data_IF_454401167720
#
_entry.id   IF_454401167720
#
_cell.length_a   1.000
_cell.length_b   1.000
_cell.length_c   1.000
_cell.angle_alpha   90.00
_cell.angle_beta   90.00
_cell.angle_gamma   90.00
#
_symmetry.space_group_name_H-M   'P 1'
#
loop_
_entity.id
_entity.type
_entity.pdbx_description
1 polymer ?
#
# COMPACT_ATOMS: atom_id res chain seq x y z
N UNK A 1 25.39 51.99 20.54
CA UNK A 1 26.44 51.48 19.21
C UNK A 1 26.36 51.04 18.27
N UNK A 2 25.97 50.92 16.76
CA UNK A 2 25.73 50.48 15.74
C UNK A 2 26.82 51.74 14.60
N UNK A 3 27.80 51.43 14.11
CA UNK A 3 28.26 51.89 12.87
C UNK A 3 28.89 51.31 11.78
N UNK A 4 28.56 51.48 10.76
CA UNK A 4 29.07 50.82 9.27
C UNK A 4 30.14 51.93 8.81
N UNK A 5 31.00 51.39 7.81
CA UNK A 5 31.55 51.75 6.87
C UNK A 5 31.99 51.34 5.41
N UNK A 6 31.81 50.98 4.53
CA UNK A 6 31.49 51.53 3.74
C UNK A 6 32.61 52.14 2.63
N UNK A 7 32.83 51.37 1.35
CA UNK A 7 33.41 51.45 0.78
C UNK A 7 34.46 52.65 -0.04
N UNK A 8 35.36 52.25 -0.93
CA UNK A 8 35.99 53.76 -1.50
C UNK A 8 37.40 53.17 -2.63
N UNK A 9 36.48 53.38 -3.84
CA UNK A 9 37.75 52.81 -4.74
C UNK A 9 38.14 54.40 -5.09
N UNK A 10 39.98 54.23 -5.13
CA UNK A 10 40.46 55.23 -6.19
C UNK A 10 41.49 55.00 -7.16
N UNK A 11 41.19 55.41 -8.37
CA UNK A 11 41.57 54.96 -9.46
C UNK A 11 43.25 55.77 -9.57
N UNK A 12 44.26 55.12 -10.17
CA UNK A 12 45.45 56.07 -10.83
C UNK A 12 46.29 55.08 -11.93
N UNK A 13 45.50 55.78 -13.02
CA UNK A 13 46.59 54.97 -14.28
C UNK A 13 47.45 55.65 -14.07
N UNK A 14 49.10 54.57 -14.23
CA UNK A 14 50.20 54.99 -14.70
C UNK A 14 50.25 54.20 -15.90
N UNK A 15 50.39 55.43 -16.60
CA UNK A 15 51.31 55.40 -17.83
C UNK A 15 52.74 54.82 -17.91
N UNK A 16 52.93 53.96 -18.56
CA UNK A 16 54.11 53.07 -18.96
C UNK A 16 54.49 53.95 -19.99
N UNK A 17 56.08 54.82 -19.87
CA UNK A 17 56.80 54.95 -20.94
C UNK A 17 57.21 53.73 -21.89
N UNK A 18 57.23 54.10 -22.77
CA UNK A 18 57.97 53.16 -24.08
C UNK A 18 59.26 53.12 -23.92
N UNK A 19 59.83 52.07 -24.24
CA UNK A 19 61.13 52.12 -24.03
C UNK A 19 61.49 52.24 -25.67
N UNK A 20 62.78 53.28 -25.65
CA UNK A 20 63.19 53.98 -26.96
C UNK A 20 64.09 53.18 -27.66
N UNK A 21 64.49 52.05 -27.50
CA UNK A 21 65.53 51.11 -28.16
C UNK A 21 64.62 49.76 -28.46
N UNK A 22 64.05 49.14 -29.25
CA UNK A 22 64.08 47.66 -30.15
C UNK A 22 63.92 48.08 -31.55
N UNK A 23 64.91 47.29 -32.11
CA UNK A 23 65.34 47.09 -33.79
C UNK A 23 63.95 46.68 -34.37
N UNK A 24 64.07 47.25 -35.75
CA UNK A 24 62.92 47.26 -36.41
C UNK A 24 61.90 46.09 -36.99
N UNK A 25 62.28 44.98 -36.32
CA UNK A 25 62.11 43.30 -37.16
C UNK A 25 61.10 42.71 -35.90
N UNK A 26 60.80 43.10 -35.04
CA UNK A 26 60.24 42.71 -34.13
C UNK A 26 58.15 42.63 -34.42
N UNK A 27 58.29 43.67 -35.03
CA UNK A 27 56.54 43.94 -34.72
C UNK A 27 56.23 42.66 -36.20
N UNK A 28 56.61 42.27 -36.59
CA UNK A 28 56.75 41.36 -38.03
C UNK A 28 56.49 40.04 -37.11
N UNK A 29 57.77 39.45 -36.34
CA UNK A 29 57.73 38.02 -35.63
C UNK A 29 56.54 37.92 -34.10
N UNK A 30 56.16 39.23 -33.98
CA UNK A 30 54.85 38.91 -33.18
C UNK A 30 53.51 38.72 -33.71
N UNK A 31 53.33 39.29 -35.29
CA UNK A 31 52.06 39.05 -36.06
C UNK A 31 52.28 37.35 -36.38
N UNK A 32 53.29 36.79 -36.26
CA UNK A 32 53.18 35.17 -36.39
C UNK A 32 53.37 34.14 -35.53
N UNK A 33 53.64 34.68 -34.09
CA UNK A 33 53.21 34.02 -32.96
C UNK A 33 52.17 34.78 -32.03
N UNK A 34 51.30 35.26 -32.91
CA UNK A 34 49.38 35.32 -32.34
C UNK A 34 48.62 34.33 -32.86
N UNK A 35 48.96 34.09 -33.86
CA UNK A 35 48.22 32.80 -33.77
C UNK A 35 48.79 31.26 -33.45
N UNK A 36 47.65 31.12 -32.37
CA UNK A 36 48.19 29.90 -31.73
C UNK A 36 47.98 28.87 -33.08
N UNK A 37 49.29 28.56 -33.25
CA UNK A 37 49.57 27.10 -33.18
C UNK A 37 48.16 25.87 -33.16
N UNK A 38 47.20 26.30 -33.47
CA UNK A 38 46.17 25.02 -33.97
C UNK A 38 46.93 23.82 -33.93
N UNK A 39 46.88 23.18 -32.90
CA UNK A 39 47.39 22.00 -33.17
C UNK A 39 46.21 20.93 -34.24
N UNK A 40 46.81 20.57 -35.27
CA UNK A 40 45.55 20.45 -36.74
C UNK A 40 44.90 19.59 -35.89
N UNK A 41 42.95 19.88 -36.00
CA UNK A 41 41.83 19.73 -34.99
C UNK A 41 41.91 17.96 -35.68
N UNK A 42 41.84 17.54 -34.63
CA UNK A 42 41.73 15.87 -34.12
C UNK A 42 40.68 15.80 -35.27
N UNK A 43 40.36 15.78 -36.52
CA UNK A 43 39.54 15.26 -36.95
C UNK A 43 39.04 13.92 -36.57
N UNK A 44 37.75 13.75 -35.69
CA UNK A 44 37.19 12.37 -35.22
C UNK A 44 37.41 11.31 -36.28
N UNK A 45 38.59 10.51 -36.38
CA UNK A 45 38.97 9.93 -37.02
C UNK A 45 37.59 8.61 -37.62
N UNK A 46 36.58 8.40 -37.98
CA UNK A 46 36.08 7.04 -38.09
C UNK A 46 36.29 5.91 -37.81
N UNK A 47 37.57 5.44 -37.69
CA UNK A 47 38.41 4.09 -37.48
C UNK A 47 39.43 4.60 -35.93
N UNK A 48 39.08 3.88 -35.36
CA UNK A 48 39.79 3.91 -33.56
C UNK A 48 41.17 3.72 -33.89
N UNK A 49 41.50 3.13 -34.88
CA UNK A 49 43.34 2.28 -34.96
C UNK A 49 43.72 3.51 -35.67
N UNK A 50 43.40 4.51 -36.65
CA UNK A 50 43.85 5.58 -37.24
C UNK A 50 44.10 6.70 -35.97
N UNK A 51 43.14 7.04 -34.72
CA UNK A 51 42.97 7.55 -33.93
C UNK A 51 44.23 7.21 -33.16
N UNK A 52 44.44 6.04 -33.28
CA UNK A 52 45.81 5.53 -32.03
C UNK A 52 46.90 5.71 -32.87
N UNK A 53 46.91 5.64 -33.99
CA UNK A 53 47.95 5.73 -34.96
C UNK A 53 48.33 7.15 -34.84
N UNK A 54 47.50 8.33 -35.09
CA UNK A 54 47.83 9.65 -34.84
C UNK A 54 47.90 10.02 -33.23
N UNK A 55 47.47 9.67 -32.32
CA UNK A 55 47.74 10.02 -31.07
C UNK A 55 49.51 8.94 -30.69
N UNK A 56 49.61 8.11 -31.26
CA UNK A 56 50.68 7.54 -31.07
C UNK A 56 52.05 8.81 -31.48
N UNK A 57 51.83 9.03 -32.78
CA UNK A 57 52.84 9.73 -33.70
C UNK A 57 52.56 11.17 -33.01
N UNK A 58 51.88 11.87 -32.24
CA UNK A 58 52.02 13.14 -31.85
C UNK A 58 52.18 13.10 -30.58
N UNK A 59 52.12 11.93 -29.74
CA UNK A 59 52.91 11.46 -28.91
C UNK A 59 54.86 11.33 -29.31
N UNK A 60 55.09 10.74 -30.02
CA UNK A 60 56.22 10.45 -30.60
C UNK A 60 56.87 12.06 -31.75
N UNK A 61 56.30 12.75 -31.96
CA UNK A 61 56.58 14.25 -32.56
C UNK A 61 56.66 14.93 -31.03
N UNK A 62 56.32 14.76 -29.88
CA UNK A 62 55.97 15.80 -28.55
C UNK A 62 57.27 15.03 -27.78
N UNK A 63 57.49 13.80 -27.97
CA UNK A 63 59.19 13.57 -27.47
C UNK A 63 59.96 13.65 -27.54
N UNK A 64 59.89 14.12 -29.33
CA UNK A 64 61.07 14.46 -29.70
C UNK A 64 61.57 16.20 -29.97
N UNK A 65 60.07 16.95 -30.11
CA UNK A 65 59.93 18.23 -29.68
C UNK A 65 60.61 18.42 -28.06
N UNK A 66 60.48 18.01 -27.03
CA UNK A 66 61.07 18.10 -25.64
C UNK A 66 62.44 17.16 -25.78
N UNK A 67 62.96 16.51 -26.06
CA UNK A 67 64.18 16.47 -26.44
C UNK A 67 65.31 16.81 -26.78
N UNK A 68 64.57 17.47 -27.90
CA UNK A 68 65.15 18.52 -28.94
C UNK A 68 65.46 20.21 -28.35
N UNK A 69 64.39 20.45 -27.68
CA UNK A 69 64.31 21.28 -26.29
C UNK A 69 65.40 20.91 -25.53
N UNK A 70 67.04 21.68 -26.38
CA UNK A 70 67.67 22.32 -25.40
C UNK A 70 68.16 22.84 -24.21
N UNK A 71 67.86 22.27 -23.03
CA UNK A 71 68.03 22.88 -22.08
C UNK A 71 68.85 24.43 -22.27
N UNK A 72 68.24 25.26 -22.59
CA UNK A 72 68.33 26.61 -22.58
C UNK A 72 69.54 27.36 -21.55
N UNK A 73 70.72 27.18 -21.76
CA UNK A 73 72.18 28.07 -21.39
C UNK A 73 71.56 27.73 -19.03
N UNK A 74 72.18 26.50 -18.79
CA UNK A 74 72.34 26.83 -17.51
C UNK A 74 73.79 28.11 -17.87
N UNK A 75 72.89 28.84 -17.32
CA UNK A 75 74.13 29.67 -17.26
C UNK A 75 74.56 29.17 -16.01
N UNK A 76 75.93 29.29 -15.66
CA UNK A 76 76.95 28.98 -14.37
C UNK A 76 76.05 30.11 -13.33
N UNK A 77 75.07 29.88 -12.19
CA UNK A 77 74.84 30.68 -11.36
C UNK A 77 73.40 31.38 -11.25
N UNK A 78 72.43 31.22 -11.93
CA UNK A 78 70.91 31.35 -11.34
C UNK A 78 70.42 30.00 -10.22
N UNK A 79 70.32 30.32 -8.88
CA UNK A 79 70.09 29.20 -7.81
C UNK A 79 68.29 29.05 -8.43
N UNK A 80 67.94 27.60 -8.55
CA UNK A 80 67.04 26.79 -9.39
C UNK A 80 66.00 27.84 -8.43
N UNK A 81 65.04 28.37 -9.21
CA UNK A 81 63.66 28.88 -9.35
C UNK A 81 63.01 28.61 -7.93
N UNK A 82 62.49 29.65 -7.01
CA UNK A 82 62.27 28.95 -5.66
C UNK A 82 60.90 27.66 -5.66
N UNK A 83 61.25 26.98 -5.07
CA UNK A 83 60.44 26.00 -4.86
C UNK A 83 59.31 26.67 -4.14
N UNK A 84 58.36 26.90 -4.00
CA UNK A 84 57.32 27.12 -3.20
C UNK A 84 56.26 26.17 -2.82
N UNK A 85 56.38 25.77 -1.22
CA UNK A 85 55.51 24.34 -0.22
C UNK A 85 54.50 24.26 -1.03
N UNK A 86 53.60 25.70 -1.47
CA UNK A 86 52.15 25.37 -2.13
C UNK A 86 51.88 24.98 -3.50
N UNK A 87 52.45 24.95 -3.88
CA UNK A 87 52.92 24.51 -5.44
C UNK A 87 53.49 22.66 -5.58
N UNK A 88 54.10 22.46 -4.70
CA UNK A 88 54.13 21.10 -4.23
C UNK A 88 53.46 20.50 -3.54
N UNK A 89 52.65 21.22 -2.73
CA UNK A 89 51.64 20.44 -1.91
C UNK A 89 50.30 21.39 -1.86
N UNK A 90 48.95 21.13 -1.96
CA UNK A 90 47.66 21.19 -2.11
C UNK A 90 47.01 21.85 -0.67
N UNK A 91 47.75 22.43 0.49
CA UNK A 91 47.45 22.88 1.82
C UNK A 91 45.57 22.85 2.15
N UNK A 92 44.85 23.39 1.16
CA UNK A 92 43.42 23.51 1.22
C UNK A 92 42.92 22.35 1.02
N UNK A 93 43.34 20.79 0.39
CA UNK A 93 43.17 19.81 0.05
C UNK A 93 43.58 18.92 1.65
N UNK A 94 44.70 19.17 1.63
CA UNK A 94 45.38 18.60 3.03
C UNK A 94 44.52 18.62 4.21
N UNK A 95 43.91 19.88 3.99
CA UNK A 95 42.98 20.41 5.32
C UNK A 95 41.68 19.77 5.11
N UNK A 96 41.72 19.74 4.26
CA UNK A 96 39.75 18.95 3.50
C UNK A 96 40.06 17.28 3.90
N UNK A 97 41.18 16.88 4.02
CA UNK A 97 41.53 15.40 4.46
C UNK A 97 41.18 14.61 5.73
N UNK A 98 41.87 15.90 6.23
CA UNK A 98 42.23 16.06 7.86
C UNK A 98 40.78 16.41 8.95
N UNK A 99 40.12 17.17 8.13
CA UNK A 99 38.98 17.42 8.29
C UNK A 99 37.85 16.31 8.53
N UNK A 100 37.77 15.63 7.14
CA UNK A 100 37.03 14.13 7.22
C UNK A 100 37.72 12.96 7.35
N UNK A 101 38.86 13.03 7.84
CA UNK A 101 39.38 12.05 8.78
C UNK A 101 38.79 11.96 9.94
N UNK A 102 38.83 13.54 10.45
CA UNK A 102 38.47 13.69 12.06
C UNK A 102 37.52 13.52 12.04
N UNK A 103 36.42 13.56 11.40
CA UNK A 103 34.76 13.17 11.48
C UNK A 103 34.59 11.94 11.47
N UNK A 104 35.04 10.93 10.56
CA UNK A 104 35.34 9.96 10.37
C UNK A 104 36.13 9.11 11.76
N UNK A 105 36.76 9.51 12.40
CA UNK A 105 37.75 8.86 13.46
C UNK A 105 36.70 9.53 14.54
N UNK A 106 35.75 10.48 14.75
CA UNK A 106 34.43 10.53 16.03
C UNK A 106 33.48 9.55 15.37
N UNK A 107 32.82 9.01 14.36
CA UNK A 107 32.44 8.66 14.02
C UNK A 107 32.46 6.83 14.43
N UNK A 108 33.93 6.74 14.11
CA UNK A 108 34.40 5.40 14.67
C UNK A 108 34.44 5.11 16.01
N UNK A 109 34.64 6.56 16.74
CA UNK A 109 34.92 6.93 18.43
C UNK A 109 33.20 5.81 18.73
N UNK A 110 32.23 6.64 18.39
CA UNK A 110 31.47 6.80 18.42
C UNK A 110 30.03 5.39 18.22
N UNK A 111 31.09 4.88 17.13
CA UNK A 111 30.29 3.04 17.07
C UNK A 111 31.09 2.44 18.01
N UNK A 112 32.31 2.88 18.19
CA UNK A 112 32.70 1.49 19.38
C UNK A 112 31.78 1.99 20.58
N UNK A 113 31.92 3.53 20.93
CA UNK A 113 31.36 3.69 22.31
C UNK A 113 29.68 2.66 22.20
N UNK A 114 28.61 2.95 21.26
CA UNK A 114 27.57 2.05 20.96
C UNK A 114 27.81 0.89 21.08
N UNK A 115 28.65 -0.38 20.24
CA UNK A 115 29.39 -1.59 20.59
C UNK A 115 29.86 -1.82 21.87
N UNK A 116 30.45 -0.90 22.38
CA UNK A 116 30.82 -1.14 23.75
C UNK A 116 29.40 -1.70 24.76
N UNK A 117 28.68 0.02 24.41
CA UNK A 117 27.29 0.20 25.42
C UNK A 117 26.64 -1.49 24.86
N UNK A 118 26.67 -2.46 23.37
CA UNK A 118 25.39 -3.39 23.65
C UNK A 118 26.51 -4.27 24.33
N UNK A 119 27.93 -4.92 23.90
CA UNK A 119 28.85 -5.61 24.59
C UNK A 119 28.46 -5.98 25.82
N UNK A 120 28.80 -4.49 26.77
CA UNK A 120 28.82 -4.52 28.12
C UNK A 120 27.51 -4.70 29.02
N UNK A 121 26.10 -4.73 27.89
CA UNK A 121 25.02 -5.12 28.70
C UNK A 121 25.09 -6.52 28.58
N UNK A 122 24.92 -7.28 29.66
CA UNK A 122 25.12 -8.75 29.73
C UNK A 122 23.24 -8.90 29.52
N UNK A 123 23.49 -9.84 27.82
CA UNK A 123 22.27 -10.27 26.98
C UNK A 123 21.05 -10.89 27.52
N UNK A 124 21.21 -10.81 29.02
CA UNK A 124 20.22 -10.99 29.90
C UNK A 124 19.06 -10.06 30.31
N UNK A 125 18.99 -8.97 29.66
CA UNK A 125 17.91 -8.15 29.29
C UNK A 125 17.37 -8.02 28.08
N UNK A 126 17.07 -9.12 27.39
CA UNK A 126 16.19 -9.02 26.24
C UNK A 126 14.76 -8.14 27.19
N UNK A 127 14.92 -7.11 26.84
CA UNK A 127 13.20 -6.28 27.01
C UNK A 127 12.13 -6.59 25.87
N UNK A 128 12.32 -8.53 25.90
CA UNK A 128 11.14 -8.93 25.78
C UNK A 128 10.07 -9.16 26.23
N UNK A 129 9.79 -8.57 28.00
CA UNK A 129 8.63 -8.01 28.08
C UNK A 129 7.56 -7.10 27.70
N UNK A 130 7.42 -7.81 26.29
CA UNK A 130 5.95 -8.00 25.46
C UNK A 130 5.08 -7.79 26.62
N UNK A 131 4.39 -6.46 26.66
CA UNK A 131 3.29 -6.06 27.34
C UNK A 131 1.68 -6.62 26.90
N UNK A 132 1.94 -8.08 26.36
CA UNK A 132 0.99 -8.86 25.42
C UNK A 132 -0.02 -9.20 26.66
N UNK A 133 0.87 -9.20 28.08
CA UNK A 133 -0.32 -9.64 29.42
C UNK A 133 -1.50 -8.71 29.59
N UNK A 134 -0.71 -7.02 29.08
CA UNK A 134 -1.84 -5.99 29.68
C UNK A 134 -2.49 -6.14 28.11
N UNK A 135 -2.39 -6.17 26.83
CA UNK A 135 -3.14 -6.12 25.62
C UNK A 135 -4.09 -6.92 25.75
N UNK A 136 -3.93 -8.48 25.85
CA UNK A 136 -4.36 -9.60 26.17
C UNK A 136 -5.73 -9.43 26.91
N UNK A 137 -5.53 -8.41 28.53
CA UNK A 137 -6.48 -8.24 29.15
C UNK A 137 -6.95 -6.99 28.95
N UNK A 138 -6.27 -6.09 28.46
CA UNK A 138 -7.31 -5.17 27.95
C UNK A 138 -8.17 -5.12 26.85
N UNK A 139 -7.63 -6.56 25.84
CA UNK A 139 -9.24 -7.12 24.57
C UNK A 139 -10.24 -7.46 25.24
N UNK A 140 -9.95 -8.58 26.47
CA UNK A 140 -10.34 -8.91 27.14
C UNK A 140 -11.56 -8.08 28.14
N UNK A 141 -11.15 -7.29 28.65
CA UNK A 141 -11.90 -5.73 29.37
C UNK A 141 -12.80 -5.57 28.31
N UNK A 142 -12.25 -4.80 26.92
CA UNK A 142 -12.95 -4.00 26.53
C UNK A 142 -13.75 -5.29 25.66
N UNK A 143 -13.95 -6.18 26.13
CA UNK A 143 -15.26 -7.60 25.41
C UNK A 143 -15.97 -7.41 26.49
N UNK A 144 -15.73 -7.71 27.34
CA UNK A 144 -16.65 -7.83 28.85
C UNK A 144 -17.59 -6.75 28.28
N UNK A 145 -16.95 -5.36 28.30
CA UNK A 145 -17.52 -3.88 28.67
C UNK A 145 -18.86 -3.79 27.27
N UNK A 146 -17.95 -4.54 26.34
CA UNK A 146 -18.53 -4.37 24.82
C UNK A 146 -20.38 -5.64 25.46
N UNK A 147 -19.75 -6.71 25.97
CA UNK A 147 -21.17 -7.99 26.12
C UNK A 147 -21.79 -6.86 27.28
N UNK A 148 -21.31 -6.16 28.36
CA UNK A 148 -22.41 -5.30 29.30
C UNK A 148 -22.96 -4.15 28.78
N UNK A 149 -22.33 -3.62 27.76
CA UNK A 149 -23.17 -2.62 26.95
C UNK A 149 -24.49 -2.83 26.03
N UNK A 150 -24.03 -4.17 25.29
CA UNK A 150 -24.48 -5.35 24.28
C UNK A 150 -25.83 -5.42 25.40
N UNK A 151 -26.14 -6.01 26.14
CA UNK A 151 -27.29 -6.08 27.41
C UNK A 151 -28.18 -4.92 28.05
N UNK A 152 -27.18 -3.79 28.20
CA UNK A 152 -28.19 -2.34 28.51
C UNK A 152 -28.80 -2.06 27.56
N UNK A 153 -27.92 -2.24 26.43
CA UNK A 153 -29.13 -1.58 25.38
C UNK A 153 -30.33 -2.31 24.71
N UNK A 154 -29.86 -3.84 24.79
CA UNK A 154 -30.99 -4.59 25.30
C UNK A 154 -31.95 -4.22 25.93
N UNK A 155 -31.79 -4.18 27.17
CA UNK A 155 -33.00 -3.72 28.48
C UNK A 155 -33.75 -2.57 27.72
N UNK A 156 -32.80 -1.88 27.11
CA UNK A 156 -33.31 -0.54 27.21
C UNK A 156 -34.45 -0.45 25.60
N UNK A 157 -34.10 -1.24 24.38
CA UNK A 157 -34.28 -1.72 23.56
C UNK A 157 -35.63 -2.32 23.74
N UNK A 158 -35.67 -3.53 24.73
CA UNK A 158 -36.83 -3.95 25.28
C UNK A 158 -37.99 -2.92 25.94
N UNK A 159 -37.41 -2.50 26.57
CA UNK A 159 -38.16 -1.02 27.65
C UNK A 159 -38.74 -0.30 26.52
N UNK A 160 -38.29 0.11 25.25
CA UNK A 160 -38.90 1.20 24.38
C UNK A 160 -39.58 0.28 23.44
N UNK A 161 -39.61 -1.15 23.28
CA UNK A 161 -40.59 -1.60 23.12
C UNK A 161 -42.14 -1.88 23.71
N UNK A 162 -41.80 -2.67 24.78
CA UNK A 162 -42.79 -2.05 25.61
C UNK A 162 -43.58 -0.91 25.80
N UNK A 163 -43.02 0.00 25.83
CA UNK A 163 -43.14 1.89 25.57
C UNK A 163 -44.48 1.68 24.56
N UNK A 164 -43.74 1.11 23.32
CA UNK A 164 -44.21 1.37 21.97
C UNK A 164 -45.43 0.69 22.06
N UNK A 165 -45.42 -0.77 22.65
CA UNK A 165 -46.55 -1.88 22.47
C UNK A 165 -47.70 -1.24 23.72
N UNK A 166 -47.33 -0.62 24.96
CA UNK A 166 -48.23 -0.33 25.38
C UNK A 166 -49.11 1.18 25.60
N UNK A 167 -48.59 2.40 24.35
CA UNK A 167 -48.66 2.96 24.17
C UNK A 167 -50.35 2.86 22.92
N UNK A 168 -51.89 3.08 24.15
CA UNK A 168 -52.73 2.93 23.42
C UNK A 168 -52.57 3.99 21.96
N UNK A 169 -53.57 3.48 20.76
CA UNK A 169 -54.11 4.88 20.33
C UNK A 169 -54.86 6.06 20.63
N UNK A 170 -55.02 6.75 21.05
CA UNK A 170 -55.61 8.00 20.92
C UNK A 170 -56.93 8.14 20.65
N UNK A 171 -57.19 7.15 19.53
CA UNK A 171 -58.48 7.30 19.16
C UNK A 171 -59.08 6.07 19.60
N UNK A 172 -60.19 6.30 20.26
CA UNK A 172 -61.25 5.43 20.96
C UNK A 172 -62.88 5.41 19.92
N UNK A 173 -62.81 4.68 19.08
CA UNK A 173 -64.24 4.97 18.34
C UNK A 173 -65.42 4.43 19.30
N UNK A 174 -64.97 3.65 20.29
CA UNK A 174 -66.55 3.30 21.33
C UNK A 174 -67.53 4.36 22.16
N UNK A 175 -66.74 5.67 22.67
CA UNK A 175 -66.86 6.41 23.15
C UNK A 175 -67.72 7.29 21.53
N UNK A 176 -67.44 7.28 20.48
CA UNK A 176 -67.84 7.89 19.45
C UNK A 176 -69.79 7.64 19.12
N UNK A 177 -69.32 5.50 19.22
CA UNK A 177 -70.50 4.82 18.55
C UNK A 177 -71.59 5.35 19.71
N UNK A 178 -71.26 5.19 20.79
CA UNK A 178 -72.59 5.40 21.93
C UNK A 178 -73.07 7.11 21.95
N UNK A 179 -71.98 8.10 21.56
CA UNK A 179 -72.36 8.84 21.05
C UNK A 179 -73.08 9.27 20.02
N UNK A 180 -73.00 8.72 19.06
CA UNK A 180 -73.93 8.64 18.20
C UNK A 180 -74.98 7.61 18.15
N UNK A 181 -74.91 6.44 19.55
CA UNK A 181 -76.17 5.81 19.66
C UNK A 181 -77.02 6.81 20.64
N UNK A 182 -76.43 6.92 21.08
CA UNK A 182 -77.28 8.86 22.23
C UNK A 182 -78.10 9.97 21.14
N UNK A 183 -77.27 10.17 20.83
CA UNK A 183 -78.14 11.62 19.17
C UNK A 183 -79.22 10.82 18.27
N UNK A 184 -79.13 9.63 17.88
CA UNK A 184 -79.75 8.87 17.29
C UNK A 184 -80.97 8.44 17.75
N UNK A 185 -80.62 8.28 19.18
CA UNK A 185 -81.82 7.92 20.17
C UNK A 185 -82.80 8.90 20.22
N UNK A 186 -81.84 10.32 20.71
CA UNK A 186 -82.75 11.54 20.84
C UNK A 186 -82.87 12.37 19.65
N UNK A 187 -82.78 11.99 18.55
CA UNK A 187 -82.96 12.02 17.38
C UNK A 187 -84.50 11.43 17.03
N UNK A 188 -84.94 9.85 17.32
CA UNK A 188 -85.60 9.22 17.00
C UNK A 188 -86.98 10.21 18.12
N UNK A 189 -86.56 10.03 19.29
CA UNK A 189 -87.38 11.16 20.45
C UNK A 189 -88.04 12.21 19.81
N UNK A 190 -87.16 13.07 19.09
CA UNK A 190 -87.07 14.66 18.84
C UNK A 190 -88.28 14.30 17.56
N UNK A 191 -88.31 13.00 16.45
CA UNK A 191 -89.12 12.79 15.28
C UNK A 191 -90.46 12.10 15.77
N UNK A 192 -90.75 11.66 16.70
CA UNK A 192 -91.43 11.04 17.81
C UNK A 192 -92.21 11.91 18.24
N UNK A 193 -91.82 12.76 19.12
CA UNK A 193 -92.38 14.13 19.68
C UNK A 193 -92.81 15.09 18.43
N UNK A 194 -92.75 15.16 17.65
CA UNK A 194 -92.70 16.21 16.32
C UNK A 194 -93.84 15.68 15.79
N UNK A 195 -94.98 16.25 16.15
CA UNK A 195 -96.26 15.95 14.97
C UNK A 195 -95.68 16.81 13.35
N UNK A 196 -96.18 15.72 12.85
CA UNK A 196 -95.79 15.54 11.51
C UNK A 196 -96.96 16.34 11.27
N UNK A 197 -97.09 17.92 10.74
CA UNK A 197 -97.91 18.78 10.48
C UNK A 197 -97.98 18.18 8.45
N UNK A 198 -98.34 17.09 8.57
CA UNK A 198 -98.40 16.95 6.60
C UNK A 198 -99.94 18.18 6.79
N UNK A 199 -99.14 18.95 6.12
CA UNK A 199 -100.51 20.13 4.99
C UNK A 199 -101.39 18.89 3.63
N UNK A 200 -102.30 18.71 4.57
CA UNK A 200 -103.32 18.17 3.24
C UNK A 200 -103.31 18.74 2.29
N UNK A 201 -102.85 18.35 1.33
CA UNK A 201 -102.83 18.93 -0.37
C UNK A 201 -103.52 17.95 -0.95
N UNK A 202 -104.59 17.52 -0.58
CA UNK A 202 -105.65 16.64 -1.25
C UNK A 202 -106.11 16.99 -2.61
N UNK A 203 -105.26 16.78 -3.30
CA UNK A 203 -105.53 17.66 -4.79
C UNK A 203 -106.50 17.07 -5.58
N UNK A 204 -108.10 17.24 -5.60
CA UNK A 204 -108.64 16.67 -6.33
C UNK A 204 -108.01 16.12 -7.62
N UNK A 205 -108.68 14.82 -8.02
CA UNK A 205 -108.63 14.79 -9.42
C UNK A 205 -109.51 15.70 -10.54
N UNK A 206 -108.90 16.10 -11.53
CA UNK A 206 -109.59 16.57 -12.62
C UNK A 206 -110.77 17.37 -12.23
N UNK A 207 -111.02 18.72 -13.03
CA UNK A 207 -110.18 19.43 -13.89
C UNK A 207 -108.98 20.26 -13.41
N UNK A 208 -107.99 20.61 -14.06
CA UNK A 208 -107.64 19.94 -15.55
C UNK A 208 -105.90 20.33 -15.53
N UNK A 209 -105.27 19.79 -16.01
CA UNK A 209 -105.10 19.95 -17.79
C UNK A 209 -103.37 20.24 -17.83
N UNK A 210 -103.24 20.30 -18.86
CA UNK A 210 -102.14 20.60 -19.51
C UNK A 210 -100.60 20.30 -19.07
N UNK A 211 -99.86 18.94 -19.48
CA UNK A 211 -99.26 18.98 -20.53
C UNK A 211 -97.70 19.45 -20.37
N UNK A 212 -96.67 18.49 -20.62
CA UNK A 212 -95.36 18.81 -20.65
C UNK A 212 -94.39 19.51 -20.31
N UNK A 213 -92.89 18.66 -20.52
CA UNK A 213 -91.96 19.16 -20.77
C UNK A 213 -90.99 19.49 -19.63
N UNK A 214 -89.76 18.40 -18.67
CA UNK A 214 -88.49 18.76 -18.91
C UNK A 214 -88.12 20.08 -18.40
N UNK A 215 -87.33 20.46 -17.22
CA UNK A 215 -86.15 20.76 -16.98
C UNK A 215 -85.51 20.42 -15.96
N UNK A 216 -84.31 19.89 -15.68
CA UNK A 216 -83.54 19.75 -15.14
C UNK A 216 -82.93 21.19 -13.54
N UNK A 217 -82.87 19.95 -12.56
CA UNK A 217 -81.66 20.51 -11.23
C UNK A 217 -81.72 19.79 -10.31
N UNK A 218 -79.95 19.37 -9.86
CA UNK A 218 -79.25 19.71 -9.79
C UNK A 218 -78.71 19.13 -8.69
N UNK A 219 -78.18 18.06 -8.34
CA UNK A 219 -77.67 17.81 -6.91
C UNK A 219 -76.40 18.42 -6.69
N UNK A 220 -76.13 19.44 -5.75
CA UNK A 220 -74.54 19.56 -4.92
C UNK A 220 -73.60 18.32 -4.58
N UNK A 221 -72.61 18.51 -5.05
CA UNK A 221 -71.38 18.01 -5.04
C UNK A 221 -70.70 17.44 -3.24
N UNK A 222 -71.12 16.66 -3.07
CA UNK A 222 -70.45 16.55 -1.88
C UNK A 222 -69.04 15.71 -1.94
N UNK A 223 -68.16 16.04 -1.45
CA UNK A 223 -66.44 15.46 -1.63
C UNK A 223 -66.50 14.25 -1.70
N UNK A 224 -65.64 13.53 -2.50
CA UNK A 224 -65.26 12.16 -2.19
C UNK A 224 -64.21 12.36 -1.36
N UNK A 225 -64.44 11.36 -0.31
CA UNK A 225 -63.65 11.39 0.90
C UNK A 225 -62.76 9.34 0.42
N UNK A 226 -61.53 9.21 -0.11
CA UNK A 226 -61.47 7.91 -0.50
C UNK A 226 -61.55 6.91 0.89
N UNK A 227 -62.00 5.77 0.05
CA UNK A 227 -62.46 4.48 1.11
C UNK A 227 -61.34 4.19 1.41
N UNK A 228 -61.39 3.87 2.93
CA UNK A 228 -60.81 2.75 4.16
C UNK A 228 -60.07 1.59 2.94
N UNK A 229 -58.75 0.65 3.17
CA UNK A 229 -58.45 -0.03 2.73
C UNK A 229 -58.52 -0.92 3.65
N UNK A 230 -59.40 -2.70 3.44
CA UNK A 230 -60.27 -3.33 4.04
C UNK A 230 -58.71 -4.22 4.89
N UNK A 231 -59.47 -3.68 6.09
CA UNK A 231 -58.51 -4.97 7.03
C UNK A 231 -58.70 -6.30 7.62
N UNK A 232 -58.28 -7.46 6.46
CA UNK A 232 -57.70 -8.93 6.57
C UNK A 232 -57.71 -8.76 8.24
N UNK A 233 -58.23 -9.34 8.64
CA UNK A 233 -58.05 -10.07 10.09
C UNK A 233 -57.89 -11.70 10.20
N UNK A 234 -56.81 -11.93 9.84
CA UNK A 234 -56.22 -13.20 10.32
C UNK A 234 -55.57 -13.49 11.44
N UNK A 235 -56.91 -13.56 12.68
CA UNK A 235 -56.47 -14.58 13.92
C UNK A 235 -56.16 -15.56 13.85
N UNK A 236 -54.68 -15.53 14.63
CA UNK A 236 -53.77 -16.09 15.49
C UNK A 236 -54.59 -17.50 15.76
N UNK A 237 -53.90 -18.79 15.19
CA UNK A 237 -54.15 -19.91 15.95
C UNK A 237 -52.63 -20.74 15.86
N UNK A 238 -51.78 -21.03 17.08
CA UNK A 238 -50.91 -22.38 17.20
C UNK A 238 -49.37 -22.44 16.05
N UNK A 239 -48.68 -21.92 16.77
CA UNK A 239 -47.34 -22.68 17.02
C UNK A 239 -46.73 -22.32 18.33
N UNK A 240 -46.56 -22.97 19.52
CA UNK A 240 -45.89 -23.72 20.19
C UNK A 240 -44.69 -24.52 19.46
N UNK A 241 -44.02 -24.23 19.04
CA UNK A 241 -42.77 -25.06 19.06
C UNK A 241 -41.56 -24.44 19.04
N UNK A 242 -40.74 -24.18 19.72
CA UNK A 242 -39.18 -23.61 19.54
C UNK A 242 -38.16 -24.85 18.58
N UNK A 243 -38.67 -24.56 17.37
CA UNK A 243 -37.77 -25.17 16.49
C UNK A 243 -36.70 -23.62 16.24
N UNK A 244 -35.86 -23.66 17.39
CA UNK A 244 -34.32 -22.96 17.23
C UNK A 244 -34.08 -23.23 15.43
N UNK A 245 -34.44 -22.40 15.04
CA UNK A 245 -33.72 -22.71 13.36
C UNK A 245 -32.28 -22.45 13.26
N UNK A 246 -31.46 -23.88 13.81
CA UNK A 246 -29.85 -23.87 13.38
C UNK A 246 -29.70 -22.92 12.49
N UNK A 247 -28.80 -21.87 13.03
CA UNK A 247 -27.75 -21.18 11.94
C UNK A 247 -27.61 -21.78 10.81
N UNK A 248 -27.92 -21.86 9.80
CA UNK A 248 -27.55 -22.71 8.62
C UNK A 248 -26.55 -21.81 8.44
N UNK A 249 -25.70 -22.89 8.39
CA UNK A 249 -23.74 -23.10 7.86
C UNK A 249 -24.38 -23.18 6.39
N UNK A 250 -24.88 -22.23 5.97
CA UNK A 250 -24.29 -22.35 4.42
C UNK A 250 -22.98 -21.17 4.50
N UNK A 251 -22.42 -21.77 4.99
CA UNK A 251 -20.92 -21.86 4.49
C UNK A 251 -21.09 -22.09 2.84
N UNK A 252 -21.82 -21.39 2.11
CA UNK A 252 -21.27 -21.23 0.93
C UNK A 252 -19.72 -21.22 1.26
N UNK A 253 -18.60 -22.12 0.41
CA UNK A 253 -17.51 -22.31 0.55
C UNK A 253 -17.21 -20.78 0.27
N UNK A 254 -16.63 -20.06 1.39
CA UNK A 254 -16.17 -18.86 0.65
C UNK A 254 -15.28 -19.04 -0.37
N UNK A 255 -15.65 -19.28 -1.68
CA UNK A 255 -14.55 -19.43 -2.52
C UNK A 255 -12.96 -19.08 -1.69
N UNK A 256 -12.24 -19.79 -1.92
CA UNK A 256 -10.95 -19.66 -1.10
C UNK A 256 -10.41 -18.10 -1.73
N UNK A 257 -10.62 -16.93 -0.81
CA UNK A 257 -10.68 -15.81 -1.16
C UNK A 257 -9.10 -15.67 -2.05
N UNK A 258 -9.55 -15.25 -3.49
CA UNK A 258 -8.77 -15.22 -4.20
C UNK A 258 -7.64 -14.44 -4.16
N UNK A 259 -6.21 -14.59 -3.67
CA UNK A 259 -5.27 -13.43 -3.65
C UNK A 259 -5.50 -12.33 -4.78
N UNK A 260 -5.71 -11.10 -4.05
CA UNK A 260 -5.80 -9.97 -5.28
C UNK A 260 -4.69 -10.35 -6.41
N UNK A 261 -5.38 -10.40 -7.38
CA UNK A 261 -3.92 -11.06 -8.77
C UNK A 261 -3.08 -9.76 -8.45
N UNK A 262 -2.64 -8.54 -8.54
CA UNK A 262 -1.63 -7.49 -8.57
C UNK A 262 -1.01 -8.14 -7.97
N UNK A 263 -1.12 -8.85 -6.86
CA UNK A 263 -0.34 -8.27 -5.42
C UNK A 263 1.28 -9.17 -5.50
N UNK A 264 1.58 -9.60 -6.08
CA UNK A 264 3.12 -10.74 -6.13
C UNK A 264 3.61 -10.28 -8.02
N UNK A 265 2.56 -9.53 -8.56
CA UNK A 265 3.39 -9.13 -10.39
C UNK A 265 4.71 -8.60 -10.14
N UNK A 266 5.03 -8.22 -9.23
CA UNK A 266 6.50 -6.92 -8.79
C UNK A 266 7.08 -8.21 -8.73
N UNK A 267 6.80 -9.08 -7.44
CA UNK A 267 7.82 -10.24 -6.79
C UNK A 267 8.17 -11.29 -8.69
N UNK A 268 7.28 -11.98 -9.25
CA UNK A 268 7.23 -12.39 -10.28
C UNK A 268 8.19 -11.88 -11.51
N UNK A 269 7.76 -10.55 -11.38
CA UNK A 269 9.17 -9.66 -12.37
C UNK A 269 10.20 -9.81 -11.98
N UNK A 270 10.58 -9.25 -10.73
CA UNK A 270 12.00 -9.14 -10.19
C UNK A 270 12.47 -10.46 -10.66
N UNK A 271 11.81 -12.34 -10.44
CA UNK A 271 12.53 -13.36 -10.40
C UNK A 271 12.94 -13.13 -11.66
N UNK A 272 11.85 -12.82 -12.66
CA UNK A 272 12.32 -13.14 -14.42
C UNK A 272 13.50 -12.60 -14.50
N UNK A 273 13.74 -11.28 -14.40
CA UNK A 273 14.94 -10.61 -14.12
C UNK A 273 16.39 -11.21 -13.60
N UNK A 274 15.99 -11.98 -12.45
CA UNK A 274 16.78 -12.77 -11.90
C UNK A 274 17.38 -13.99 -13.09
N UNK A 275 16.21 -14.81 -13.47
CA UNK A 275 16.26 -15.58 -15.01
C UNK A 275 16.67 -15.26 -15.79
N UNK A 276 16.89 -13.94 -16.37
CA UNK A 276 17.71 -13.40 -17.49
C UNK A 276 19.03 -12.64 -16.99
N UNK A 277 19.20 -12.97 -15.66
CA UNK A 277 20.87 -12.90 -15.30
C UNK A 277 21.34 -11.12 -15.26
N UNK A 278 19.77 -10.08 -15.52
CA UNK A 278 19.61 -8.67 -15.65
C UNK A 278 20.71 -8.49 -14.22
N UNK A 279 20.34 -8.85 -13.24
CA UNK A 279 20.11 -8.67 -11.75
C UNK A 279 20.98 -9.63 -10.87
N UNK A 280 21.46 -9.33 -9.75
CA UNK A 280 22.33 -10.22 -8.66
C UNK A 280 21.05 -10.68 -8.24
N UNK A 281 21.67 -12.28 -7.88
CA UNK A 281 20.29 -13.23 -7.39
C UNK A 281 20.33 -13.03 -5.50
N UNK A 282 21.35 -12.67 -5.46
CA UNK A 282 20.99 -12.87 -3.80
C UNK A 282 20.26 -12.02 -3.12
N UNK A 283 20.41 -10.45 -3.23
CA UNK A 283 19.19 -9.92 -3.17
C UNK A 283 18.02 -10.32 -3.38
N UNK A 284 17.57 -10.27 -4.58
CA UNK A 284 16.42 -10.32 -5.10
C UNK A 284 15.72 -12.18 -4.55
N UNK A 285 16.42 -12.99 -4.02
CA UNK A 285 16.04 -14.18 -3.73
C UNK A 285 16.27 -13.71 -2.38
N UNK A 286 16.19 -12.89 -1.44
CA UNK A 286 16.09 -12.75 -0.21
C UNK A 286 15.01 -11.92 0.26
N UNK A 287 14.94 -11.34 -0.99
CA UNK A 287 13.70 -10.47 -0.73
C UNK A 287 12.29 -10.91 -1.31
N UNK A 288 12.34 -11.83 -2.11
CA UNK A 288 11.01 -12.43 -2.37
C UNK A 288 11.00 -14.11 -2.72
N UNK A 289 11.78 -14.57 -1.83
CA UNK A 289 12.11 -16.55 -1.40
C UNK A 289 11.94 -15.82 0.06
N UNK A 290 12.75 -15.91 0.68
CA UNK A 290 13.52 -15.87 1.72
C UNK A 290 12.97 -15.13 3.11
N UNK A 291 12.59 -13.96 2.48
CA UNK A 291 11.49 -13.44 3.67
C UNK A 291 10.22 -13.66 3.45
N UNK A 292 9.87 -14.16 2.49
CA UNK A 292 8.48 -14.81 2.29
C UNK A 292 7.72 -15.77 2.82
N UNK A 293 6.51 -16.09 3.51
CA UNK A 293 5.94 -17.41 3.82
C UNK A 293 5.80 -18.16 2.95
N UNK A 294 5.33 -19.66 3.47
CA UNK A 294 5.73 -20.52 2.19
C UNK A 294 3.87 -20.71 1.61
N UNK A 295 2.79 -19.47 2.21
CA UNK A 295 1.82 -19.83 1.55
C UNK A 295 2.28 -18.80 0.51
N UNK A 296 2.64 -17.66 0.55
CA UNK A 296 3.11 -16.28 -0.07
C UNK A 296 3.85 -17.10 -1.57
N UNK A 297 5.12 -17.66 -1.24
CA UNK A 297 5.87 -18.21 -2.16
C UNK A 297 5.61 -19.04 -3.19
N UNK A 298 4.35 -19.78 -2.49
CA UNK A 298 3.36 -20.66 -3.79
C UNK A 298 2.55 -19.64 -4.84
N UNK A 299 2.02 -18.15 -4.02
CA UNK A 299 1.22 -17.63 -4.73
C UNK A 299 1.90 -17.03 -5.82
N UNK A 300 3.56 -16.52 -5.05
CA UNK A 300 4.36 -16.00 -6.63
C UNK A 300 4.49 -17.29 -7.17
N UNK A 301 5.15 -18.67 -7.16
CA UNK A 301 4.96 -19.44 -7.71
C UNK A 301 3.44 -19.88 -9.15
N UNK A 302 2.52 -19.80 -9.00
CA UNK A 302 1.77 -19.52 -9.19
C UNK A 302 1.42 -18.17 -10.63
N UNK A 303 1.52 -17.44 -9.76
CA UNK A 303 1.53 -15.88 -10.60
C UNK A 303 2.51 -15.94 -11.69
N UNK A 304 3.80 -16.07 -11.39
CA UNK A 304 5.11 -16.51 -12.65
C UNK A 304 4.47 -17.49 -13.43
N UNK A 305 3.72 -18.05 -13.12
CA UNK A 305 3.42 -19.19 -14.47
C UNK A 305 2.15 -18.38 -15.33
N UNK A 306 1.65 -17.80 -14.43
CA UNK A 306 0.37 -17.46 -15.43
C UNK A 306 0.93 -16.01 -16.25
N UNK A 307 1.90 -15.60 -15.63
CA UNK A 307 2.58 -14.72 -16.56
C UNK A 307 3.53 -15.04 -17.99
N UNK A 308 4.17 -15.75 -17.51
CA UNK A 308 4.98 -16.02 -18.10
C UNK A 308 4.97 -17.31 -18.89
N UNK A 309 4.02 -18.03 -18.10
CA UNK A 309 3.84 -20.06 -18.99
C UNK A 309 5.62 -20.63 -18.41
N UNK A 310 6.08 -20.17 -17.64
CA UNK A 310 7.25 -21.28 -17.46
C UNK A 310 7.29 -21.44 -15.74
N UNK A 311 7.27 -22.48 -15.69
CA UNK A 311 7.82 -23.29 -13.94
C UNK A 311 8.97 -22.14 -13.54
N UNK A 312 8.81 -21.31 -12.71
CA UNK A 312 9.30 -20.39 -11.71
C UNK A 312 10.98 -21.96 -11.69
N UNK A 313 10.50 -23.07 -10.80
CA UNK A 313 11.35 -23.59 -10.04
C UNK A 313 12.25 -24.43 -11.10
N UNK A 314 11.90 -24.88 -12.13
CA UNK A 314 13.12 -25.46 -13.15
C UNK A 314 13.65 -24.13 -13.90
N UNK A 315 13.19 -22.55 -14.36
CA UNK A 315 14.18 -21.52 -15.00
C UNK A 315 15.15 -20.75 -13.62
N UNK A 316 14.85 -21.00 -12.50
CA UNK A 316 15.69 -20.77 -11.27
C UNK A 316 16.97 -21.75 -11.03
N UNK A 317 16.48 -23.11 -11.30
CA UNK A 317 17.42 -23.61 -11.60
C UNK A 317 18.33 -23.86 -12.70
N UNK A 318 18.11 -23.41 -14.04
CA UNK A 318 18.87 -23.70 -14.57
C UNK A 318 19.48 -22.11 -14.97
N UNK A 319 19.07 -21.07 -14.22
CA UNK A 319 19.90 -19.91 -14.67
C UNK A 319 21.07 -19.42 -13.37
N UNK A 320 20.24 -20.00 -12.18
CA UNK A 320 21.47 -19.81 -10.84
C UNK A 320 22.38 -20.56 -10.85
N UNK A 321 23.70 -20.84 -10.34
CA UNK A 321 24.86 -21.16 -9.79
C UNK A 321 24.30 -22.85 -8.97
N UNK A 322 25.33 -24.06 -8.90
CA UNK A 322 24.58 -25.34 -8.71
C UNK A 322 24.59 -25.07 -7.19
N UNK A 323 25.10 -24.81 -6.27
CA UNK A 323 24.75 -24.06 -4.74
C UNK A 323 23.33 -24.04 -4.69
N UNK A 324 22.66 -23.18 -5.50
CA UNK A 324 21.21 -22.29 -5.15
C UNK A 324 20.20 -23.52 -5.23
N UNK A 325 20.37 -24.80 -5.90
CA UNK A 325 19.45 -25.45 -6.21
C UNK A 325 18.99 -25.99 -4.78
N UNK A 326 18.98 -26.56 -4.34
CA UNK A 326 19.08 -27.12 -2.98
C UNK A 326 18.31 -26.02 -2.07
N UNK A 327 18.82 -25.00 -2.02
CA UNK A 327 17.81 -23.62 -1.72
C UNK A 327 16.53 -23.06 -1.98
N UNK A 328 16.80 -23.31 -3.36
CA UNK A 328 15.73 -22.96 -4.57
C UNK A 328 14.79 -24.11 -3.96
N UNK A 329 14.95 -25.26 -3.96
CA UNK A 329 14.17 -26.39 -3.85
C UNK A 329 13.09 -26.52 -2.57
N UNK A 330 14.22 -26.10 -1.58
CA UNK A 330 14.25 -26.14 -0.16
C UNK A 330 12.92 -25.12 0.15
N UNK A 331 12.92 -24.13 -0.40
CA UNK A 331 11.88 -22.66 -0.51
C UNK A 331 10.88 -22.57 -0.64
N UNK A 332 10.93 -23.66 -2.48
CA UNK A 332 9.75 -23.07 -3.31
C UNK A 332 8.52 -24.52 -3.22
N UNK A 333 8.78 -25.97 -2.53
CA UNK A 333 8.38 -27.07 -2.59
C UNK A 333 7.20 -26.38 -1.31
N UNK A 334 6.49 -27.47 -1.20
CA UNK A 334 5.49 -27.37 0.32
C UNK A 334 6.72 -28.05 1.57
N UNK A 335 6.71 -27.44 2.55
CA UNK A 335 7.16 -27.82 3.79
C UNK A 335 6.88 -29.15 3.83
N UNK A 336 5.37 -29.92 3.99
CA UNK A 336 4.91 -31.33 4.10
C UNK A 336 5.28 -32.15 2.87
N UNK A 337 5.76 -31.64 1.58
CA UNK A 337 5.88 -32.99 0.83
C UNK A 337 7.12 -33.28 0.89
N UNK A 338 8.57 -32.82 1.03
CA UNK A 338 9.61 -33.67 1.66
C UNK A 338 9.51 -34.88 2.57
N UNK A 339 8.96 -34.16 3.53
CA UNK A 339 9.09 -35.40 4.69
C UNK A 339 7.62 -36.08 4.57
N UNK A 340 6.34 -35.87 3.50
CA UNK A 340 5.97 -37.11 2.73
C UNK A 340 6.86 -38.01 2.08
N UNK A 341 7.73 -37.48 1.17
CA UNK A 341 8.52 -38.21 0.09
C UNK A 341 9.27 -39.42 0.95
N UNK A 342 9.88 -38.62 2.44
CA UNK A 342 10.51 -39.01 3.28
C UNK A 342 10.16 -40.67 4.11
N UNK A 343 8.90 -40.12 4.52
CA UNK A 343 8.13 -40.99 4.73
C UNK A 343 7.18 -42.22 4.19
N UNK A 344 7.08 -42.23 2.74
CA UNK A 344 6.84 -42.73 1.91
C UNK A 344 8.44 -43.86 1.59
N UNK A 345 9.41 -43.34 1.54
CA UNK A 345 10.68 -43.93 0.96
C UNK A 345 10.98 -45.09 2.84
N UNK A 346 10.78 -44.57 3.69
CA UNK A 346 10.63 -45.32 5.41
C UNK A 346 9.64 -46.42 4.81
N UNK A 347 8.18 -45.96 4.75
CA UNK A 347 7.32 -47.32 4.35
C UNK A 347 8.16 -48.59 3.60
N UNK A 348 8.39 -48.16 2.30
CA UNK A 348 9.75 -48.74 1.29
C UNK A 348 10.75 -49.81 1.50
N UNK A 349 11.16 -48.81 2.92
CA UNK A 349 12.66 -49.43 2.89
C UNK A 349 12.20 -50.29 4.48
N UNK A 350 10.74 -50.13 4.65
CA UNK A 350 10.42 -50.99 6.09
C UNK A 350 11.48 -50.74 7.39
N UNK A 351 11.23 -49.56 7.92
CA UNK A 351 12.15 -48.94 8.59
C UNK A 351 10.92 -48.53 9.62
N UNK A 352 10.38 -49.62 10.64
CA UNK A 352 9.86 -48.46 11.49
C UNK A 352 10.18 -47.46 12.68
N UNK A 353 11.54 -47.72 12.78
CA UNK A 353 11.99 -46.60 13.92
C UNK A 353 12.36 -45.21 13.42
N UNK A 354 12.35 -44.86 11.96
CA UNK A 354 12.69 -43.74 11.38
C UNK A 354 11.77 -43.19 10.87
N UNK A 355 10.81 -43.96 11.20
CA UNK A 355 9.07 -44.07 10.42
C UNK A 355 8.22 -43.42 12.02
N UNK A 356 8.43 -43.88 12.78
CA UNK A 356 8.04 -43.53 14.46
C UNK A 356 8.62 -41.97 14.81
N UNK A 357 10.26 -41.77 14.57
CA UNK A 357 10.55 -40.60 14.95
C UNK A 357 10.46 -39.44 14.05
N UNK A 358 10.12 -39.71 13.29
CA UNK A 358 9.37 -38.54 12.17
C UNK A 358 8.40 -38.16 12.49
N UNK A 359 7.01 -39.05 12.63
CA UNK A 359 5.48 -39.30 13.22
C UNK A 359 5.84 -38.38 14.68
N UNK A 360 6.37 -38.71 15.33
CA UNK A 360 6.62 -38.18 16.61
C UNK A 360 6.89 -36.77 17.18
N UNK A 361 7.56 -36.19 15.74
CA UNK A 361 8.48 -35.22 15.74
C UNK A 361 7.64 -33.50 15.20
N UNK A 362 6.32 -34.36 14.90
CA UNK A 362 5.05 -33.64 14.51
C UNK A 362 3.94 -33.63 14.93
N UNK A 363 3.51 -32.20 15.47
CA UNK A 363 1.94 -32.11 15.76
C UNK A 363 1.18 -32.48 14.67
N UNK A 364 -0.09 -32.99 16.05
CA UNK A 364 -1.26 -33.82 15.52
C UNK A 364 -2.21 -32.70 14.20
N UNK A 365 -1.87 -31.15 14.25
CA UNK A 365 -2.58 -30.26 13.14
C UNK A 365 -1.16 -30.46 11.83
N UNK A 366 -0.29 -31.02 12.54
CA UNK A 366 0.67 -30.84 10.79
C UNK A 366 0.65 -32.29 10.34
N UNK A 367 0.68 -33.63 11.18
CA UNK A 367 0.05 -34.85 10.93
C UNK A 367 -1.05 -34.62 10.17
N UNK A 368 -2.00 -34.16 10.48
CA UNK A 368 -3.41 -34.36 9.31
C UNK A 368 -3.17 -33.42 8.00
N UNK A 369 -2.23 -32.70 7.82
CA UNK A 369 -2.17 -31.54 6.52
C UNK A 369 -0.90 -32.55 5.70
N UNK A 370 0.24 -33.16 6.46
CA UNK A 370 1.01 -33.97 5.95
C UNK A 370 0.32 -35.57 5.45
N UNK A 371 -1.07 -36.08 5.85
CA UNK A 371 -1.88 -37.13 5.43
C UNK A 371 -2.45 -36.45 4.29
N UNK A 372 -2.91 -35.35 4.09
CA UNK A 372 -3.57 -34.88 3.15
C UNK A 372 -2.71 -34.46 1.84
N UNK A 373 -1.57 -33.97 2.29
CA UNK A 373 -0.68 -34.16 1.05
C UNK A 373 0.21 -35.63 0.65
N UNK A 374 0.20 -36.57 1.34
CA UNK A 374 0.18 -37.96 0.83
C UNK A 374 -0.71 -38.66 0.06
N UNK A 375 -2.12 -38.56 0.20
CA UNK A 375 -3.00 -38.38 -0.62
C UNK A 375 -3.15 -37.72 -1.62
N UNK A 376 -2.57 -36.73 -1.78
CA UNK A 376 -2.52 -35.94 -3.14
C UNK A 376 -1.37 -36.07 -3.92
N UNK A 377 -0.35 -37.05 -3.64
CA UNK A 377 0.82 -37.37 -4.23
C UNK A 377 0.30 -39.10 -4.81
N UNK A 378 0.01 -39.97 -3.40
CA UNK A 378 -0.49 -41.39 -4.03
C UNK A 378 -1.71 -41.21 -3.96
#
# INVERSE_FOLDING_TARGET
SAVAKATSDTEAARQSRGCRNCPPNWAETSRRLQQPAMDPVSFASSSKLLELRWAREGHRRHRQKVSSIKHSQALPSEPPPKSYPHLTVRLKKLQQEEERNAEIDRENRLLVEKLSGIINKPSDRLDNWNAYESAQLQIVHKASERRRRQRALMRDNQAMSNRLLGIRSSYDHTEWEKDYKRHKHIKEMLDSTTKDYTFNTGGRRAGGGGSDLDSERGEPRGRRIPSPMPSSLGSTSDLTEGHSKPWRANAKQAKPRQVPQKLYDNEARMLMKVCNKIVQPNEILLKCLVKKSPKQRQAIRVRFRELYDLDLESQLKQSLPKEYRGLVEGLLHNPYLKVVTEIHANIKDIDPFALLTRCTQHDKACLKKLLDVYKKRN
#
